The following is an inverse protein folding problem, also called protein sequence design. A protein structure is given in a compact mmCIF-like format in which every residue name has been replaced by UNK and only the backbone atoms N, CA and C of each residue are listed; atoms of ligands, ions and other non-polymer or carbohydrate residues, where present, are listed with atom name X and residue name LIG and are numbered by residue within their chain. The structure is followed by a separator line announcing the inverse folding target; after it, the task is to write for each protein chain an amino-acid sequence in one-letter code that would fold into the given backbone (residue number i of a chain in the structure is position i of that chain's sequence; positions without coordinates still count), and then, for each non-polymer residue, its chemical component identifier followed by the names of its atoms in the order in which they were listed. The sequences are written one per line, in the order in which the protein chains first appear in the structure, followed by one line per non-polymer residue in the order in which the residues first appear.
data_IF_601842408100
#
_entry.id   IF_601842408100
#
_cell.length_a   1.000
_cell.length_b   1.000
_cell.length_c   1.000
_cell.angle_alpha   90.00
_cell.angle_beta   90.00
_cell.angle_gamma   90.00
#
_symmetry.space_group_name_H-M   'P 1'
#
loop_
_entity.id
_entity.type
_entity.pdbx_description
1 polymer ?
#
# COMPACT_ATOMS: atom_id res chain seq x y z
N UNK A 1 12.80 -6.50 11.49
CA UNK A 1 12.68 -4.77 12.05
C UNK A 1 12.65 -4.03 10.93
N UNK A 2 13.15 -4.23 10.01
CA UNK A 2 13.31 -2.96 8.79
C UNK A 2 11.72 -2.92 8.18
N UNK A 3 10.88 -4.49 8.09
CA UNK A 3 9.73 -4.66 7.33
C UNK A 3 8.65 -4.04 8.23
N UNK A 4 8.20 -3.76 9.18
CA UNK A 4 7.84 -2.82 10.51
C UNK A 4 7.88 -1.29 10.25
N UNK A 5 9.03 -1.18 9.87
CA UNK A 5 9.25 0.46 10.03
C UNK A 5 8.72 0.66 9.01
N UNK A 6 8.85 0.02 7.49
CA UNK A 6 8.39 0.68 6.37
C UNK A 6 6.50 0.62 6.46
N UNK A 7 6.08 0.16 6.94
CA UNK A 7 4.59 0.08 7.46
C UNK A 7 4.40 0.93 8.15
N UNK A 8 4.60 1.51 9.61
CA UNK A 8 5.04 2.48 10.51
C UNK A 8 5.03 4.18 9.40
N UNK A 9 6.03 4.27 8.88
CA UNK A 9 6.60 4.78 7.49
C UNK A 9 5.15 5.16 7.03
N UNK A 10 4.92 4.38 6.04
CA UNK A 10 3.30 4.12 5.15
C UNK A 10 2.06 4.60 6.34
N UNK A 11 1.63 4.18 7.25
CA UNK A 11 0.68 4.57 8.35
C UNK A 11 0.79 6.52 8.31
N UNK A 12 1.83 6.88 8.76
CA UNK A 12 2.60 8.02 9.14
C UNK A 12 1.96 8.64 7.84
N UNK A 13 2.32 8.73 6.62
CA UNK A 13 2.54 9.02 4.69
C UNK A 13 0.95 9.29 4.61
N UNK A 14 0.28 8.61 5.04
CA UNK A 14 -1.28 8.42 4.64
C UNK A 14 -2.13 9.37 5.69
N UNK A 15 -1.65 9.21 7.18
CA UNK A 15 -1.91 10.13 8.16
C UNK A 15 -1.81 11.49 7.34
N UNK A 16 -0.17 12.28 7.05
CA UNK A 16 -0.33 13.15 6.38
C UNK A 16 -1.04 13.84 4.86
N UNK A 17 -1.37 12.54 4.16
CA UNK A 17 -1.52 12.36 2.72
C UNK A 17 -3.68 12.76 2.99
N UNK A 18 -3.91 13.01 4.24
CA UNK A 18 -5.43 13.38 4.98
C UNK A 18 -5.15 14.14 6.07
N UNK A 19 -4.03 15.08 5.89
CA UNK A 19 -4.24 16.14 7.21
C UNK A 19 -5.37 17.27 6.88
N UNK A 20 -5.43 17.42 5.78
CA UNK A 20 -7.09 18.58 5.35
C UNK A 20 -8.78 17.53 5.13
N UNK A 21 -8.39 16.69 6.08
CA UNK A 21 -9.39 15.86 5.72
C UNK A 21 -10.26 15.56 6.66
N UNK A 22 -11.75 15.59 6.97
CA UNK A 22 -12.50 15.34 8.18
C UNK A 22 -12.15 14.17 8.97
N UNK A 23 -11.94 14.32 10.90
CA UNK A 23 -11.20 14.03 11.42
C UNK A 23 -11.81 11.76 11.20
N UNK A 24 -13.23 12.21 11.08
CA UNK A 24 -13.87 11.04 11.22
C UNK A 24 -13.36 9.79 9.50
N UNK A 25 -12.85 10.70 8.31
CA UNK A 25 -12.16 9.77 7.26
C UNK A 25 -10.96 9.76 7.33
N UNK A 26 -10.23 10.54 8.40
CA UNK A 26 -8.69 10.50 8.70
C UNK A 26 -8.96 9.21 9.91
N UNK A 27 -9.37 9.17 10.64
CA UNK A 27 -9.38 7.86 11.72
C UNK A 27 -9.99 6.69 10.93
N UNK A 28 -10.80 6.52 10.15
CA UNK A 28 -11.16 5.26 9.96
C UNK A 28 -10.32 4.85 8.69
N UNK A 29 -9.75 5.74 7.67
CA UNK A 29 -8.64 5.20 6.95
C UNK A 29 -7.36 4.50 7.90
N UNK A 30 -6.68 5.31 8.72
CA UNK A 30 -5.64 5.18 9.47
C UNK A 30 -5.81 3.91 10.31
N UNK A 31 -7.55 3.44 10.86
CA UNK A 31 -7.05 2.48 11.52
C UNK A 31 -7.47 1.61 10.64
N UNK A 32 -7.98 1.49 9.22
CA UNK A 32 -7.64 0.29 8.40
C UNK A 32 -7.01 -0.05 8.22
N UNK A 33 -5.46 0.91 7.74
CA UNK A 33 -4.26 0.11 6.99
C UNK A 33 -3.44 0.11 8.54
N UNK A 34 -4.08 0.34 9.83
CA UNK A 34 -3.47 -0.13 11.00
C UNK A 34 -3.79 -1.51 11.35
N UNK A 35 -5.02 -2.16 10.93
CA UNK A 35 -5.37 -3.28 11.18
C UNK A 35 -4.85 -4.08 10.13
N UNK A 36 -5.33 -3.51 8.62
CA UNK A 36 -4.37 -4.56 7.63
C UNK A 36 -2.63 -5.09 8.09
N UNK A 37 -2.26 -4.00 8.89
CA UNK A 37 -0.91 -4.18 9.01
C UNK A 37 -0.76 -5.38 10.05
N UNK A 38 -1.34 -4.88 10.84
CA UNK A 38 -1.81 -6.21 12.24
C UNK A 38 -1.81 -7.52 11.75
N UNK A 39 -2.85 -7.52 10.44
CA UNK A 39 -3.23 -9.26 9.89
C UNK A 39 -2.24 -9.34 9.36
N UNK A 40 -1.26 -8.19 8.17
CA UNK A 40 -0.44 -8.89 7.20
C UNK A 40 0.44 -9.24 8.36
N UNK A 41 1.51 -8.43 9.06
CA UNK A 41 2.37 -9.35 9.89
C UNK A 41 2.08 -10.66 10.24
N UNK A 42 1.02 -10.90 11.11
CA UNK A 42 0.46 -11.75 11.71
C UNK A 42 0.76 -12.67 11.03
N UNK A 43 -0.06 -12.79 9.75
CA UNK A 43 0.26 -14.04 8.52
C UNK A 43 1.86 -14.39 8.13
N UNK A 44 2.16 -13.60 8.02
CA UNK A 44 4.14 -13.20 7.59
C UNK A 44 4.63 -14.38 8.97
N UNK A 45 4.45 -13.79 9.83
CA UNK A 45 4.62 -14.45 11.05
C UNK A 45 4.29 -16.02 10.95
N UNK A 46 2.86 -16.32 10.74
CA UNK A 46 2.30 -17.47 11.71
C UNK A 46 3.26 -18.42 9.97
N UNK A 47 3.09 -18.12 8.78
CA UNK A 47 3.66 -18.71 7.47
C UNK A 47 5.10 -18.99 7.67
N UNK A 48 6.02 -18.21 8.19
CA UNK A 48 7.60 -18.54 8.38
C UNK A 48 7.59 -18.97 9.87
N UNK A 49 7.04 -18.90 10.71
CA UNK A 49 6.80 -20.30 11.69
C UNK A 49 6.43 -21.81 10.67
N UNK A 50 5.28 -21.72 10.58
CA UNK A 50 4.78 -23.01 10.25
C UNK A 50 5.69 -23.56 8.93
N UNK A 51 6.13 -22.89 8.15
CA UNK A 51 7.42 -23.80 7.38
C UNK A 51 8.40 -23.43 7.24
N UNK A 52 8.78 -22.94 8.44
CA UNK A 52 10.56 -23.00 9.02
C UNK A 52 10.99 -22.22 7.80
N UNK A 53 10.39 -20.87 7.52
CA UNK A 53 11.12 -20.39 6.08
C UNK A 53 12.37 -19.80 6.29
N UNK A 54 13.12 -19.63 7.47
CA UNK A 54 14.26 -19.04 7.70
C UNK A 54 15.24 -20.42 9.06
N UNK A 55 15.24 -21.33 9.02
CA UNK A 55 15.57 -22.52 9.35
C UNK A 55 15.41 -23.48 8.44
N UNK A 56 16.72 -24.30 7.95
CA UNK A 56 16.82 -24.58 6.61
C UNK A 56 16.34 -26.66 7.15
N UNK A 57 16.13 -27.61 6.54
CA UNK A 57 15.20 -26.93 4.87
C UNK A 57 13.77 -26.88 5.14
N UNK A 58 13.38 -25.52 4.26
CA UNK A 58 12.41 -25.09 3.63
C UNK A 58 11.50 -26.21 3.18
N UNK A 59 10.25 -26.22 3.85
CA UNK A 59 9.15 -26.85 3.76
C UNK A 59 8.68 -26.72 2.81
N UNK A 60 7.98 -27.85 1.80
CA UNK A 60 7.39 -27.43 0.26
C UNK A 60 6.17 -26.32 0.55
N UNK A 61 6.34 -25.64 -0.29
CA UNK A 61 5.20 -24.48 -0.74
C UNK A 61 5.36 -23.21 0.20
N UNK A 62 6.18 -23.30 1.07
CA UNK A 62 6.47 -21.86 1.72
C UNK A 62 6.51 -20.94 1.69
N UNK A 63 7.46 -20.57 0.17
CA UNK A 63 7.70 -19.38 -0.10
C UNK A 63 6.75 -19.07 -1.12
N UNK A 64 5.60 -20.17 -2.06
CA UNK A 64 4.31 -19.82 -2.58
C UNK A 64 3.78 -19.26 -1.67
N UNK A 65 3.31 -20.03 -0.92
CA UNK A 65 2.44 -19.28 0.64
C UNK A 65 2.73 -18.00 1.05
N UNK A 66 3.64 -17.64 1.39
CA UNK A 66 4.37 -16.34 1.28
C UNK A 66 3.99 -15.07 0.29
N UNK A 67 4.39 -15.59 -1.18
CA UNK A 67 4.25 -14.97 -2.19
C UNK A 67 2.69 -14.70 -2.52
N UNK A 68 2.19 -16.03 -2.27
CA UNK A 68 0.43 -15.20 -2.52
C UNK A 68 -0.05 -14.39 -1.09
N UNK A 69 0.23 -14.43 0.14
CA UNK A 69 0.05 -14.02 0.94
C UNK A 69 0.69 -12.31 1.08
N UNK A 70 1.75 -11.99 0.44
CA UNK A 70 1.96 -10.71 0.19
C UNK A 70 1.22 -9.95 -0.83
N UNK A 71 0.85 -10.85 -2.58
CA UNK A 71 0.63 -10.40 -3.29
C UNK A 71 -0.86 -9.89 -3.04
N UNK A 72 -1.33 -10.67 -2.35
CA UNK A 72 -3.26 -10.29 -1.97
C UNK A 72 -3.19 -8.66 -1.01
N UNK A 73 -2.31 -9.22 -0.08
CA UNK A 73 -2.02 -7.75 0.47
C UNK A 73 -1.24 -6.54 -0.19
N UNK A 74 -0.61 -7.05 -1.28
CA UNK A 74 -0.22 -5.56 -1.99
C UNK A 74 -1.49 -5.11 -2.72
N UNK A 75 -2.43 -6.07 -2.94
CA UNK A 75 -3.39 -4.96 -3.73
C UNK A 75 -3.76 -4.14 -2.45
N UNK A 76 -4.66 -4.85 -1.56
CA UNK A 76 -5.42 -4.43 -0.42
C UNK A 76 -4.71 -3.18 0.25
N UNK A 77 -3.59 -2.64 -0.03
CA UNK A 77 -2.50 -1.73 0.41
C UNK A 77 -2.73 -0.39 -1.08
N UNK A 78 -2.28 -0.85 -2.15
CA UNK A 78 -2.22 -0.13 -3.01
C UNK A 78 -2.98 0.86 -3.97
N UNK A 79 -4.67 -0.16 -3.81
CA UNK A 79 -5.78 -0.14 -4.25
C UNK A 79 -6.39 1.12 -3.40
N UNK A 80 -6.86 0.83 -2.37
CA UNK A 80 -7.52 1.88 -1.31
C UNK A 80 -6.49 3.66 -1.28
N UNK A 81 -4.97 3.29 -1.23
CA UNK A 81 -3.72 4.13 -1.35
C UNK A 81 -4.20 4.98 -2.60
N UNK A 82 -4.47 4.53 -3.58
CA UNK A 82 -4.36 5.28 -4.81
C UNK A 82 -5.62 6.28 -4.71
N UNK A 83 -6.73 5.47 -4.59
CA UNK A 83 -8.14 6.04 -4.45
C UNK A 83 -8.23 6.89 -3.84
N UNK A 84 -7.56 7.17 -2.56
CA UNK A 84 -7.42 8.13 -1.41
C UNK A 84 -6.37 9.36 -2.09
N UNK A 85 -5.29 9.23 -2.96
CA UNK A 85 -4.22 9.56 -3.16
C UNK A 85 -5.08 10.52 -4.01
N UNK A 86 -5.45 9.87 -5.06
CA UNK A 86 -6.38 10.38 -6.20
C UNK A 86 -7.72 11.51 -5.45
N UNK A 87 -8.22 10.93 -4.65
CA UNK A 87 -9.55 11.90 -4.24
C UNK A 87 -8.60 12.86 -3.69
N UNK A 88 -7.91 13.30 -3.20
CA UNK A 88 -7.22 14.18 -2.13
C UNK A 88 -6.47 15.06 -2.67
N UNK A 89 -5.55 14.48 -4.11
CA UNK A 89 -5.53 15.44 -5.01
C UNK A 89 -6.14 16.00 -6.12
N UNK A 90 -7.26 15.20 -6.91
CA UNK A 90 -7.89 15.78 -7.08
C UNK A 90 -8.95 17.31 -6.44
N UNK A 91 -8.90 17.06 -5.29
CA UNK A 91 -9.99 18.22 -4.59
C UNK A 91 -8.65 19.56 -4.49
N UNK A 92 -7.71 19.39 -4.28
CA UNK A 92 -6.74 20.47 -4.53
C UNK A 92 -6.71 20.71 -6.08
N UNK A 93 -6.37 20.12 -7.23
CA UNK A 93 -6.44 20.06 -8.42
C UNK A 93 -7.65 21.36 -9.26
N UNK A 94 -8.66 20.75 -8.51
CA UNK A 94 -9.88 21.18 -8.55
C UNK A 94 -10.21 23.31 -7.99
N UNK A 95 -9.37 23.26 -6.57
CA UNK A 95 -9.29 24.20 -6.08
C UNK A 95 -8.08 25.40 -6.55
N UNK A 96 -7.32 24.72 -7.49
CA UNK A 96 -6.20 25.35 -8.02
C UNK A 96 -6.53 26.32 -9.62
N UNK A 97 -7.24 25.16 -10.11
CA UNK A 97 -7.81 25.71 -11.67
C UNK A 97 -8.55 26.06 -11.75
N UNK A 98 -9.37 27.05 -11.65
CA UNK A 98 -11.00 27.62 -12.05
C UNK A 98 -10.62 27.85 -13.77
N UNK A 99 -11.32 27.31 -14.31
CA UNK A 99 -11.26 27.18 -15.66
C UNK A 99 -11.15 26.50 -16.42
N UNK A 100 -12.32 26.28 -17.32
CA UNK A 100 -12.64 24.52 -18.03
C UNK A 100 -12.04 24.75 -19.17
N UNK A 101 -10.96 23.80 -19.40
CA UNK A 101 -10.76 22.74 -20.81
C UNK A 101 -9.75 22.20 -20.13
N UNK A 102 -8.69 22.57 -19.83
CA UNK A 102 -7.32 21.79 -19.29
C UNK A 102 -7.54 21.09 -17.95
N UNK A 103 -8.31 20.90 -17.04
CA UNK A 103 -8.54 20.17 -15.98
C UNK A 103 -9.23 18.85 -16.82
N UNK A 104 -9.82 18.32 -17.27
CA UNK A 104 -9.76 17.12 -18.14
C UNK A 104 -8.34 16.36 -18.13
N UNK A 105 -7.71 16.88 -18.85
CA UNK A 105 -6.39 16.65 -20.03
C UNK A 105 -5.38 16.34 -18.09
N UNK A 106 -5.52 17.56 -17.38
CA UNK A 106 -4.38 17.39 -15.87
C UNK A 106 -4.91 15.83 -15.38
N UNK A 107 -6.38 15.72 -15.69
CA UNK A 107 -6.72 14.75 -14.92
C UNK A 107 -6.14 13.29 -15.31
N UNK A 108 -6.51 13.35 -16.77
CA UNK A 108 -6.10 12.31 -17.35
C UNK A 108 -4.72 11.60 -17.13
N UNK A 109 -3.68 13.01 -17.86
CA UNK A 109 -2.61 12.49 -17.19
C UNK A 109 -2.10 12.43 -15.69
N UNK A 110 -2.78 12.84 -14.68
CA UNK A 110 -2.62 12.59 -13.63
C UNK A 110 -2.85 10.67 -13.14
N UNK A 111 -3.95 10.61 -13.68
CA UNK A 111 -4.34 9.21 -13.54
C UNK A 111 -3.24 8.37 -13.97
N UNK A 112 -2.98 9.00 -15.22
CA UNK A 112 -1.55 7.53 -15.96
C UNK A 112 -0.37 7.67 -14.90
N UNK A 113 -0.57 9.00 -14.66
CA UNK A 113 0.90 8.72 -13.50
C UNK A 113 0.64 8.02 -12.26
N UNK A 114 -0.71 7.96 -11.64
CA UNK A 114 -1.20 7.15 -10.63
C UNK A 114 -1.07 5.57 -10.70
N UNK A 115 -1.44 5.14 -11.87
CA UNK A 115 -1.64 3.81 -12.95
C UNK A 115 0.01 3.55 -12.34
N UNK A 116 0.92 4.25 -13.11
CA UNK A 116 2.36 3.90 -13.24
C UNK A 116 3.28 3.89 -11.77
N UNK A 117 2.62 4.59 -10.68
CA UNK A 117 2.99 4.11 -9.70
C UNK A 117 2.60 3.31 -8.51
N UNK A 118 1.40 2.63 -9.19
CA UNK A 118 1.13 1.44 -8.60
C UNK A 118 1.32 0.42 -8.94
N UNK A 119 2.09 -0.01 -9.92
CA UNK A 119 3.10 -0.87 -10.82
C UNK A 119 4.84 -0.92 -10.08
N UNK A 120 4.75 0.39 -9.76
CA UNK A 120 6.14 0.30 -9.13
C UNK A 120 5.99 0.28 -7.68
N UNK A 121 4.62 0.52 -6.71
CA UNK A 121 4.40 0.32 -5.92
C UNK A 121 4.20 -1.24 -5.44
N UNK A 122 4.14 -2.10 -6.39
CA UNK A 122 3.61 -3.49 -6.48
C UNK A 122 5.20 -3.90 -6.19
N UNK A 123 5.96 -3.65 -7.05
CA UNK A 123 7.26 -4.52 -6.89
C UNK A 123 7.98 -3.76 -5.95
N UNK A 124 8.09 -3.26 -5.21
CA UNK A 124 8.85 -2.46 -4.20
C UNK A 124 8.23 -3.37 -3.00
N UNK A 125 6.54 -3.64 -3.08
CA UNK A 125 6.16 -3.80 -1.39
C UNK A 125 6.43 -5.24 -1.76
N UNK A 126 6.36 -5.78 -3.11
CA UNK A 126 6.94 -7.50 -3.38
C UNK A 126 8.26 -7.55 -2.44
N UNK A 127 9.66 -6.45 -3.16
CA UNK A 127 10.93 -6.66 -2.92
C UNK A 127 11.03 -6.71 -1.17
N UNK A 128 10.01 -6.00 -0.55
CA UNK A 128 10.35 -5.26 0.96
C UNK A 128 9.91 -6.45 1.34
N UNK A 129 8.67 -7.43 1.56
CA UNK A 129 7.83 -8.55 2.04
C UNK A 129 8.16 -9.83 1.73
N UNK A 130 8.16 -9.81 0.47
CA UNK A 130 8.86 -11.00 0.37
C UNK A 130 9.95 -11.36 -0.35
N UNK A 131 11.24 -10.06 -0.54
CA UNK A 131 12.30 -10.27 -0.60
C UNK A 131 12.39 -10.79 -2.39
N UNK A 132 14.12 -10.88 -2.59
CA UNK A 132 13.97 -11.91 -4.09
C UNK A 132 14.32 -13.47 -3.16
N UNK A 133 13.41 -14.45 -3.63
CA UNK A 133 13.22 -15.13 -3.18
C UNK A 133 14.58 -16.37 -3.73
N UNK A 134 15.24 -16.77 -3.15
CA UNK A 134 16.55 -17.80 -4.23
C UNK A 134 16.30 -18.65 -4.55
#
# INVERSE_FOLDING_TARGET
MFKLTVLILFILFMYFVLFGERNAIKITIVSYFTLLSIVFLFGISKISNKYHLYDGPVLERGFQSLGEWVGIFSYLYIIPSLVIIAYVSFKIIKRLFIGTKLIAIVYIVWLTILVAISFISQLIFTLIYYGFAP
#
